data_IF_682504748305
#
_entry.id   IF_682504748305
#
_cell.length_a   1.000
_cell.length_b   1.000
_cell.length_c   1.000
_cell.angle_alpha   90.00
_cell.angle_beta   90.00
_cell.angle_gamma   90.00
#
_symmetry.space_group_name_H-M   'P 1'
#
loop_
_entity.id
_entity.type
_entity.pdbx_description
1 polymer ?
#
# COMPACT_ATOMS: atom_id res chain seq x y z
N UNK A 1 5.52 -9.09 -45.93
CA UNK A 1 6.00 -7.99 -45.57
C UNK A 1 4.42 -7.81 -44.65
N UNK A 2 3.27 -8.08 -45.83
CA UNK A 2 1.99 -7.91 -44.56
C UNK A 2 1.37 -8.73 -43.70
N UNK A 3 2.16 -9.41 -43.55
CA UNK A 3 1.51 -10.73 -42.10
C UNK A 3 2.84 -9.85 -41.34
N UNK A 4 3.98 -9.65 -41.24
CA UNK A 4 4.92 -8.85 -40.07
C UNK A 4 4.15 -7.54 -39.82
N UNK A 5 3.51 -6.78 -40.71
CA UNK A 5 2.51 -5.54 -39.81
C UNK A 5 1.82 -6.17 -38.75
N UNK A 6 1.20 -6.81 -39.52
CA UNK A 6 -0.10 -7.58 -38.39
C UNK A 6 0.43 -8.09 -36.80
N UNK A 7 1.51 -8.80 -37.33
CA UNK A 7 1.86 -9.31 -36.18
C UNK A 7 2.97 -7.98 -35.24
N UNK A 8 3.10 -6.88 -35.48
CA UNK A 8 3.68 -6.06 -35.35
C UNK A 8 2.25 -5.17 -34.27
N UNK A 9 1.58 -4.78 -35.17
CA UNK A 9 0.16 -4.51 -34.66
C UNK A 9 -0.57 -5.22 -33.46
N UNK A 10 -0.39 -6.49 -33.61
CA UNK A 10 -1.20 -7.61 -32.75
C UNK A 10 -0.28 -7.23 -31.13
N UNK A 11 1.36 -7.35 -31.18
CA UNK A 11 2.04 -6.95 -30.33
C UNK A 11 1.92 -5.69 -29.19
N UNK A 12 1.33 -4.46 -30.41
CA UNK A 12 1.21 -3.35 -29.51
C UNK A 12 -0.10 -2.86 -28.99
N UNK A 13 -0.86 -4.48 -28.94
CA UNK A 13 -2.53 -4.18 -28.51
C UNK A 13 -2.40 -5.13 -27.14
N UNK A 14 -1.15 -5.54 -26.38
CA UNK A 14 -1.29 -6.39 -25.74
C UNK A 14 -0.96 -5.38 -24.44
N UNK A 15 -1.93 -5.40 -23.33
CA UNK A 15 -1.85 -4.37 -21.95
C UNK A 15 -0.70 -4.48 -21.59
N UNK A 16 -0.46 -3.45 -21.33
CA UNK A 16 1.01 -3.37 -19.93
C UNK A 16 1.12 -4.34 -19.11
N UNK A 17 2.30 -4.88 -19.18
CA UNK A 17 3.01 -6.23 -18.68
C UNK A 17 2.19 -5.87 -17.17
N UNK A 18 1.89 -7.06 -16.64
CA UNK A 18 1.81 -6.95 -14.69
C UNK A 18 3.26 -6.69 -14.65
N UNK A 19 3.29 -5.94 -13.70
CA UNK A 19 4.67 -5.25 -13.11
C UNK A 19 4.82 -6.42 -11.67
N UNK A 20 6.01 -6.78 -11.82
CA UNK A 20 6.20 -7.64 -10.55
C UNK A 20 7.15 -6.75 -9.82
N UNK A 21 7.01 -7.02 -8.75
CA UNK A 21 7.86 -6.51 -7.46
C UNK A 21 8.18 -7.22 -6.30
N UNK A 22 9.43 -7.08 -5.53
CA UNK A 22 9.85 -7.74 -4.57
C UNK A 22 9.70 -7.15 -3.25
N UNK A 23 8.99 -7.62 -2.33
CA UNK A 23 8.53 -6.87 -0.85
C UNK A 23 9.49 -7.72 -0.03
N UNK A 24 10.74 -6.48 0.57
CA UNK A 24 11.34 -6.74 1.48
C UNK A 24 11.22 -6.65 3.33
N UNK A 25 10.23 -6.40 3.78
CA UNK A 25 9.57 -5.46 4.38
C UNK A 25 8.48 -6.42 5.32
N UNK A 26 8.57 -6.35 6.35
CA UNK A 26 7.41 -7.25 7.44
C UNK A 26 6.23 -6.45 7.51
N UNK A 27 6.05 -5.38 6.46
CA UNK A 27 4.53 -4.59 6.93
C UNK A 27 3.63 -5.05 5.36
N UNK A 28 3.93 -6.31 4.99
CA UNK A 28 3.03 -7.39 3.95
C UNK A 28 4.13 -8.69 4.23
N UNK A 29 3.60 -9.57 4.41
CA UNK A 29 4.34 -11.11 3.72
C UNK A 29 5.36 -10.75 2.77
N UNK A 30 6.70 -11.13 3.41
CA UNK A 30 8.06 -11.30 2.42
C UNK A 30 8.40 -11.89 1.22
N UNK A 31 7.94 -11.41 0.30
CA UNK A 31 7.90 -12.35 -1.09
C UNK A 31 8.13 -11.36 -2.71
N UNK A 32 7.45 -12.10 -3.98
CA UNK A 32 7.17 -11.75 -4.70
C UNK A 32 5.39 -11.41 -5.32
N UNK A 33 5.35 -10.23 -5.33
CA UNK A 33 3.76 -9.38 -6.03
C UNK A 33 3.79 -9.14 -7.35
N UNK A 34 2.88 -10.05 -7.70
CA UNK A 34 2.32 -9.25 -9.05
C UNK A 34 1.63 -8.33 -9.05
N UNK A 35 1.49 -6.70 -9.78
CA UNK A 35 0.82 -5.52 -9.79
C UNK A 35 0.32 -5.59 -10.84
N UNK A 36 -1.04 -5.92 -10.91
CA UNK A 36 -2.42 -5.49 -11.83
C UNK A 36 -3.03 -4.37 -11.79
N UNK A 37 -3.23 -3.50 -12.38
CA UNK A 37 -3.86 -2.48 -12.80
C UNK A 37 -5.41 -2.83 -11.94
N UNK A 38 -5.70 -1.73 -11.57
CA UNK A 38 -6.87 -1.58 -10.33
C UNK A 38 -7.99 -0.44 -11.44
N UNK A 39 -9.27 -0.75 -12.09
CA UNK A 39 -9.93 0.27 -12.49
C UNK A 39 -10.79 0.72 -11.40
N UNK A 40 -11.00 0.02 -9.94
CA UNK A 40 -11.53 0.40 -8.89
C UNK A 40 -10.80 -0.94 -7.83
N UNK A 41 -11.04 0.01 -6.75
CA UNK A 41 -10.39 -0.56 -5.50
C UNK A 41 -11.21 -0.44 -4.37
N UNK A 42 -10.99 -1.72 -3.87
CA UNK A 42 -12.18 -2.19 -2.48
C UNK A 42 -11.58 -2.55 -1.30
N UNK A 43 -11.62 -2.26 -0.13
CA UNK A 43 -12.01 -2.38 1.17
C UNK A 43 -11.68 -3.96 1.07
N UNK A 44 -10.63 -5.29 1.89
CA UNK A 44 -9.57 -4.83 2.08
C UNK A 44 -8.35 -4.97 1.09
N UNK A 45 -8.29 -4.47 0.30
CA UNK A 45 -7.61 -4.98 -1.00
C UNK A 45 -6.08 -4.47 -0.76
N UNK A 46 -4.86 -5.51 -0.65
CA UNK A 46 -3.85 -5.29 -0.82
C UNK A 46 -3.33 -4.21 -2.22
N UNK A 47 -2.97 -3.14 -2.22
CA UNK A 47 -2.64 -2.08 -2.82
C UNK A 47 -0.57 -1.89 -3.20
N UNK A 48 -0.03 -1.68 -4.33
CA UNK A 48 1.37 -1.25 -4.42
C UNK A 48 1.01 0.14 -4.50
N UNK A 49 1.83 1.07 -3.53
CA UNK A 49 1.80 2.48 -3.25
C UNK A 49 3.00 3.35 -3.75
N UNK A 50 3.15 4.11 -5.01
CA UNK A 50 4.16 5.02 -4.81
C UNK A 50 4.05 6.25 -3.76
N UNK A 51 4.76 6.59 -2.61
CA UNK A 51 3.84 7.76 -1.53
C UNK A 51 4.14 8.72 -2.57
N UNK A 52 3.34 9.79 -2.45
CA UNK A 52 3.15 11.45 -2.75
C UNK A 52 4.38 12.02 -1.92
N UNK A 53 4.83 12.66 -2.38
CA UNK A 53 5.59 14.30 -2.05
C UNK A 53 4.77 14.94 -1.28
N UNK A 54 5.38 15.16 0.29
CA UNK A 54 6.72 14.96 0.54
C UNK A 54 7.17 13.90 1.64
N UNK A 55 6.10 12.82 1.59
CA UNK A 55 6.17 11.81 2.27
C UNK A 55 6.95 10.62 1.63
N UNK A 56 7.62 10.93 0.32
CA UNK A 56 8.23 9.71 -0.04
C UNK A 56 10.03 10.48 0.17
N UNK A 57 10.24 11.93 0.30
CA UNK A 57 11.38 12.21 0.98
C UNK A 57 11.49 12.22 2.44
N UNK A 58 10.06 12.19 3.15
CA UNK A 58 10.51 11.61 4.62
C UNK A 58 10.97 10.29 4.84
N UNK A 59 10.07 9.45 4.13
CA UNK A 59 10.36 7.71 4.55
C UNK A 59 12.04 7.58 3.39
N UNK A 60 12.81 8.15 2.51
CA UNK A 60 13.93 8.13 2.42
C UNK A 60 14.91 8.83 2.67
N UNK A 61 14.92 9.58 3.40
CA UNK A 61 15.69 10.22 4.72
C UNK A 61 15.95 9.93 5.61
N UNK A 62 14.46 9.12 6.72
CA UNK A 62 14.47 7.65 7.80
C UNK A 62 14.93 6.87 7.09
N UNK A 63 14.93 6.39 5.95
CA UNK A 63 15.60 5.03 5.51
C UNK A 63 14.75 3.74 5.74
N UNK A 64 13.36 4.55 5.36
CA UNK A 64 12.15 3.48 5.40
C UNK A 64 12.17 2.70 4.07
N UNK A 65 12.56 3.49 3.31
CA UNK A 65 12.77 2.82 1.79
C UNK A 65 13.68 3.49 1.21
N UNK A 66 13.93 2.96 -0.16
CA UNK A 66 14.87 3.02 -1.16
C UNK A 66 14.44 4.09 -1.81
N UNK A 67 14.82 5.41 -2.94
CA UNK A 67 14.10 6.04 -3.76
C UNK A 67 13.50 5.39 -4.77
N UNK A 68 12.00 5.36 -4.86
CA UNK A 68 11.28 4.68 -6.39
C UNK A 68 10.90 3.36 -5.96
N UNK A 69 10.71 3.09 -4.99
CA UNK A 69 10.54 2.08 -3.82
C UNK A 69 8.78 1.74 -3.66
N UNK A 70 8.02 1.36 -4.31
CA UNK A 70 6.32 1.05 -3.77
C UNK A 70 6.53 0.62 -2.68
N UNK A 71 5.66 1.42 -1.78
CA UNK A 71 4.50 0.48 -0.57
C UNK A 71 3.78 -0.77 -1.14
N UNK A 72 3.63 -1.77 -0.18
CA UNK A 72 2.60 -2.89 0.30
C UNK A 72 1.55 -2.21 1.25
N UNK A 73 -0.10 -1.85 0.69
CA UNK A 73 -0.61 -1.89 2.39
C UNK A 73 -1.71 -1.83 1.95
N UNK A 74 -2.73 -2.54 2.66
CA UNK A 74 -3.92 -2.81 2.56
C UNK A 74 -4.84 -1.39 2.09
N UNK A 75 -5.62 -1.11 1.55
CA UNK A 75 -7.14 0.15 1.86
C UNK A 75 -8.00 -0.25 2.78
N UNK A 76 -8.41 0.69 3.61
CA UNK A 76 -8.72 0.77 5.11
C UNK A 76 -9.66 1.73 4.62
N UNK A 77 -10.03 2.28 4.12
CA UNK A 77 -11.05 3.90 3.89
C UNK A 77 -11.02 4.16 2.36
N UNK A 78 -12.45 4.22 2.37
CA UNK A 78 -12.77 4.61 0.93
C UNK A 78 -13.28 6.24 1.03
N UNK A 79 -13.31 6.87 0.43
CA UNK A 79 -14.03 8.29 -0.23
C UNK A 79 -15.29 8.20 0.41
N UNK A 80 -15.55 9.21 1.18
CA UNK A 80 -16.67 9.58 2.20
C UNK A 80 -17.13 8.90 3.67
N UNK A 81 -16.07 7.97 3.80
CA UNK A 81 -16.13 7.42 5.02
C UNK A 81 -15.64 8.33 6.27
N UNK A 82 -15.52 8.14 7.47
CA UNK A 82 -14.94 9.24 8.12
C UNK A 82 -13.53 8.25 9.18
N UNK A 83 -12.32 9.09 8.97
CA UNK A 83 -11.07 8.25 9.14
C UNK A 83 -10.90 9.63 10.80
N UNK A 84 -10.41 8.91 11.77
CA UNK A 84 -10.08 9.84 13.38
C UNK A 84 -9.06 9.12 13.84
N UNK A 85 -8.07 10.28 14.42
CA UNK A 85 -7.19 9.65 15.32
C UNK A 85 -7.64 10.37 16.77
N UNK A 86 -7.51 9.61 17.57
CA UNK A 86 -7.79 10.54 18.95
C UNK A 86 -6.81 9.65 19.66
N UNK A 87 -5.63 10.43 20.13
CA UNK A 87 -4.09 10.22 20.55
C UNK A 87 -3.49 9.36 19.68
N UNK A 88 -3.41 7.68 20.29
CA UNK A 88 -2.91 7.17 19.36
C UNK A 88 -3.85 6.07 18.56
N UNK A 89 -5.27 6.19 19.12
CA UNK A 89 -6.16 5.27 18.62
C UNK A 89 -7.13 5.76 17.14
N UNK A 90 -6.77 4.80 16.30
CA UNK A 90 -7.36 5.15 14.69
C UNK A 90 -8.43 4.37 14.51
N UNK A 91 -9.89 4.96 13.86
CA UNK A 91 -11.15 4.68 13.99
C UNK A 91 -11.30 5.27 12.40
N UNK A 92 -12.32 3.93 11.81
CA UNK A 92 -12.88 4.52 10.61
C UNK A 92 -14.79 3.67 10.76
N UNK A 93 -14.99 5.44 10.44
CA UNK A 93 -16.77 4.80 10.58
C UNK A 93 -17.18 4.77 12.20
N UNK A 94 -16.03 5.24 13.08
CA UNK A 94 -16.45 4.79 14.30
C UNK A 94 -15.69 3.26 14.87
N UNK A 95 -15.21 2.53 14.19
CA UNK A 95 -14.95 1.23 14.50
C UNK A 95 -13.61 1.50 14.64
N UNK A 96 -12.92 0.57 15.77
CA UNK A 96 -11.37 1.15 16.08
C UNK A 96 -10.27 -0.07 15.31
N UNK A 97 -9.51 0.38 14.15
CA UNK A 97 -8.86 -0.06 13.31
C UNK A 97 -7.23 -0.71 13.77
N UNK A 98 -6.88 -0.04 15.32
CA UNK A 98 -5.61 -0.35 15.75
C UNK A 98 -5.18 0.86 15.94
N UNK A 99 -3.44 0.97 16.66
CA UNK A 99 -3.51 2.13 17.41
C UNK A 99 -2.04 2.51 16.61
N UNK A 100 -1.28 4.10 16.41
CA UNK A 100 0.31 4.67 16.36
C UNK A 100 0.56 3.91 17.20
N UNK A 101 1.88 3.65 17.13
CA UNK A 101 3.40 4.17 17.64
C UNK A 101 3.87 5.82 18.35
N UNK A 102 4.36 6.29 19.23
CA UNK A 102 5.04 7.42 19.20
C UNK A 102 6.24 7.57 18.83
N UNK A 103 7.22 6.56 18.55
CA UNK A 103 8.33 6.78 17.81
C UNK A 103 8.59 5.39 17.17
N UNK A 104 9.88 4.70 16.29
CA UNK A 104 10.10 4.02 15.51
C UNK A 104 11.15 3.16 16.48
N UNK A 105 11.46 2.10 15.77
CA UNK A 105 11.93 1.12 16.77
C UNK A 105 13.44 1.54 16.84
N UNK A 106 14.14 2.60 16.56
CA UNK A 106 14.99 2.67 17.15
C UNK A 106 14.88 4.39 17.65
N UNK A 107 13.84 4.74 18.62
CA UNK A 107 13.22 5.83 19.24
C UNK A 107 12.85 7.39 18.64
N UNK A 108 13.02 7.19 16.90
CA UNK A 108 12.53 8.27 16.65
C UNK A 108 11.05 9.02 16.32
N UNK A 109 10.98 9.92 16.92
CA UNK A 109 9.44 10.70 17.05
C UNK A 109 8.57 10.15 15.81
N UNK A 110 7.35 9.29 15.43
CA UNK A 110 6.41 9.03 14.49
C UNK A 110 5.78 10.39 14.30
N UNK A 111 5.42 10.87 12.71
CA UNK A 111 4.58 11.94 12.33
C UNK A 111 3.31 11.42 13.17
N UNK A 112 2.17 12.81 13.79
CA UNK A 112 1.21 12.40 14.46
C UNK A 112 0.19 13.34 13.69
N UNK A 113 -1.34 13.31 13.68
CA UNK A 113 -2.45 14.17 13.29
C UNK A 113 -3.17 13.41 14.51
N UNK A 114 -4.04 14.60 14.32
CA UNK A 114 -5.38 14.23 15.91
C UNK A 114 -6.75 14.71 14.91
N UNK A 115 -7.74 14.25 15.64
CA UNK A 115 -8.98 14.74 14.99
C UNK A 115 -9.63 13.88 13.89
N UNK A 116 -10.60 13.97 12.79
CA UNK A 116 -11.60 13.28 12.71
C UNK A 116 -11.55 14.19 11.11
N UNK A 117 -11.64 12.90 9.95
CA UNK A 117 -11.73 14.03 8.92
C UNK A 117 -12.93 13.10 7.71
N UNK A 118 -13.68 13.35 7.15
CA UNK A 118 -14.02 12.39 5.65
C UNK A 118 -12.95 12.22 4.74
N UNK A 119 -12.89 11.57 4.40
CA UNK A 119 -12.02 10.69 3.46
C UNK A 119 -12.60 11.45 2.04
N UNK A 120 -11.96 12.40 1.24
CA UNK A 120 -12.05 13.17 0.16
C UNK A 120 -12.35 12.15 -1.09
N UNK A 121 -12.90 13.10 -2.18
CA UNK A 121 -12.77 12.19 -3.79
C UNK A 121 -11.70 12.35 -3.81
N UNK A 122 -10.90 11.08 -4.58
CA UNK A 122 -9.72 10.94 -4.93
C UNK A 122 -8.37 10.64 -3.82
N UNK A 123 -8.69 10.30 -2.87
CA UNK A 123 -7.90 10.06 -1.37
C UNK A 123 -8.79 8.66 -1.03
N UNK A 124 -7.48 8.20 -0.37
CA UNK A 124 -7.80 6.73 0.25
C UNK A 124 -6.92 6.45 1.77
N UNK A 125 -7.61 5.92 2.60
CA UNK A 125 -6.94 5.83 3.47
C UNK A 125 -5.88 4.11 3.57
N UNK A 126 -5.22 4.03 4.20
CA UNK A 126 -4.54 2.86 3.92
C UNK A 126 -3.85 2.77 4.98
N UNK A 127 -3.71 0.91 5.28
CA UNK A 127 -3.20 0.94 6.81
C UNK A 127 -3.16 -0.88 6.84
N UNK A 128 -2.22 -1.51 7.22
CA UNK A 128 -1.64 -2.82 7.53
C UNK A 128 -1.79 -2.93 8.58
N UNK A 129 -3.52 -3.02 9.42
CA UNK A 129 -4.22 -3.24 10.37
C UNK A 129 -3.48 -4.03 11.63
N UNK A 130 -2.94 -5.51 10.83
CA UNK A 130 -2.12 -6.75 11.98
C UNK A 130 -1.18 -6.24 12.04
N UNK A 131 -0.43 -5.53 11.53
CA UNK A 131 1.52 -4.87 11.46
C UNK A 131 1.39 -3.99 12.23
N UNK A 132 1.78 -4.03 13.70
CA UNK A 132 1.82 -2.76 14.43
C UNK A 132 2.42 -1.66 14.17
N UNK A 133 3.62 -2.29 13.72
CA UNK A 133 4.98 -0.90 13.26
C UNK A 133 4.82 -0.88 11.85
N UNK A 134 3.65 -1.08 11.08
CA UNK A 134 3.14 -0.51 9.76
C UNK A 134 3.51 0.81 9.92
N UNK A 135 4.46 1.58 8.78
CA UNK A 135 4.43 3.05 8.37
C UNK A 135 3.49 3.33 7.53
N UNK A 136 2.14 3.99 7.82
CA UNK A 136 0.94 3.55 6.82
C UNK A 136 0.55 5.04 7.28
N UNK A 137 -1.06 5.07 6.91
CA UNK A 137 -2.11 6.13 7.45
C UNK A 137 -2.21 6.49 8.73
N UNK A 138 -2.18 5.54 9.62
CA UNK A 138 -1.56 6.26 11.02
C UNK A 138 -0.78 7.48 11.72
N UNK A 139 -0.14 7.99 10.31
CA UNK A 139 1.26 8.67 10.52
C UNK A 139 0.77 9.75 9.99
N UNK A 140 0.07 9.38 8.48
CA UNK A 140 0.18 10.40 7.58
C UNK A 140 -1.48 10.94 7.17
N UNK A 141 -2.40 10.07 7.31
CA UNK A 141 -3.95 10.48 7.35
C UNK A 141 -4.09 9.79 5.84
N UNK A 142 -5.11 10.00 5.18
CA UNK A 142 -5.55 9.30 3.82
C UNK A 142 -4.89 10.02 3.11
N UNK A 143 -4.32 9.34 2.06
CA UNK A 143 -3.76 10.15 0.41
C UNK A 143 -4.35 10.06 -0.33
N UNK A 144 -3.68 10.91 -1.74
CA UNK A 144 -3.97 10.61 -2.83
C UNK A 144 -4.41 9.28 -3.70
N UNK A 145 -5.63 8.99 -4.39
CA UNK A 145 -5.72 7.16 -4.57
C UNK A 145 -4.46 7.38 -5.86
N UNK A 146 -4.60 8.81 -6.66
CA UNK A 146 -3.35 8.73 -7.70
C UNK A 146 -1.88 7.80 -7.60
N UNK A 147 -1.52 7.82 -6.05
CA UNK A 147 -0.77 6.88 -5.59
C UNK A 147 -0.15 5.48 -6.43
N UNK A 148 -1.97 4.90 -6.17
CA UNK A 148 -1.62 3.61 -6.25
C UNK A 148 -1.25 3.48 -7.87
N UNK A 149 -0.23 2.55 -7.40
CA UNK A 149 -0.10 1.87 -8.78
C UNK A 149 -1.07 0.51 -9.68
N UNK A 150 -1.67 -0.28 -8.87
CA UNK A 150 -2.54 -1.45 -8.90
C UNK A 150 -2.40 -2.02 -8.02
N UNK A 151 -3.16 -3.45 -7.86
CA UNK A 151 -3.54 -4.32 -6.76
C UNK A 151 -2.12 -5.21 -6.64
N UNK A 152 -1.71 -5.33 -5.56
CA UNK A 152 -1.09 -6.06 -5.53
C UNK A 152 -1.84 -7.48 -5.00
N UNK A 153 -0.69 -8.53 -5.89
CA UNK A 153 -1.54 -10.28 -5.50
C UNK A 153 -0.22 -10.77 -5.43
N UNK A 154 -0.14 -11.81 -4.27
CA UNK A 154 1.12 -12.68 -3.49
C UNK A 154 1.52 -13.94 -4.96
N UNK A 155 2.66 -13.79 -5.20
CA UNK A 155 3.14 -14.89 -6.65
C UNK A 155 3.81 -15.75 -5.49
N UNK A 156 4.47 -15.57 -4.77
CA UNK A 156 5.73 -16.75 -4.00
C UNK A 156 6.67 -15.26 -2.89
N UNK A 157 5.49 -16.02 -1.43
CA UNK A 157 5.29 -15.18 -0.57
C UNK A 157 5.62 -16.02 0.77
N UNK A 158 6.00 -15.58 1.83
CA UNK A 158 6.51 -16.04 3.07
C UNK A 158 5.34 -15.41 4.20
N UNK A 159 4.03 -15.88 4.06
CA UNK A 159 2.93 -15.43 5.24
C UNK A 159 3.34 -15.78 6.45
N UNK A 160 3.68 -16.46 7.11
CA UNK A 160 4.34 -16.56 8.15
C UNK A 160 5.63 -15.92 8.47
N UNK A 161 6.08 -15.64 7.83
CA UNK A 161 7.43 -15.04 8.45
C UNK A 161 8.46 -16.17 8.89
N UNK A 162 8.12 -17.29 8.28
CA UNK A 162 9.10 -18.55 8.97
C UNK A 162 10.14 -19.59 8.14
N UNK A 163 10.17 -18.77 6.96
CA UNK A 163 10.94 -18.27 5.40
C UNK A 163 10.27 -19.39 4.62
N UNK A 164 9.56 -20.33 4.76
CA UNK A 164 8.36 -21.33 3.72
C UNK A 164 7.52 -20.36 3.01
N UNK A 165 8.17 -20.16 1.56
CA UNK A 165 7.33 -19.56 0.72
C UNK A 165 6.02 -20.59 0.22
N UNK A 166 4.98 -19.83 0.07
CA UNK A 166 3.24 -19.85 -0.89
C UNK A 166 3.24 -19.78 -1.93
N UNK A 167 3.07 -20.29 -2.97
CA UNK A 167 2.93 -20.17 -4.57
C UNK A 167 1.31 -19.65 -4.52
N UNK A 168 1.53 -18.31 -4.78
CA UNK A 168 -0.41 -17.86 -5.05
C UNK A 168 -0.99 -17.89 -3.45
N UNK A 169 -0.93 -17.00 -2.82
CA UNK A 169 -1.51 -17.40 -1.50
C UNK A 169 -2.44 -16.68 -1.32
N UNK A 170 -3.61 -16.91 -1.22
CA UNK A 170 -4.68 -16.21 -1.12
C UNK A 170 -4.75 -14.93 -0.45
N UNK A 171 -5.29 -13.94 -0.76
CA UNK A 171 -5.76 -12.38 -0.05
C UNK A 171 -6.54 -12.19 0.50
N UNK A 172 -6.12 -12.39 1.54
CA UNK A 172 -7.49 -11.69 3.06
C UNK A 172 -7.74 -10.64 3.28
#
# INVERSE_FOLDING_TARGET
>A
TVLAVIGIAAASAVETPTKLIWNATASAPVGFYTVEPADRIDVPELVAVMPPEPLAGFMVERGYIARGVPLLKRVLGLPGQRVCRAGRTITVDGIEMGEALESDRIGRELPAWQGCRVIAPGEIFLMNWDVRDSLDGRYFGPIPASSVIGRALPLWTDEDGDGRFVWRAPTH
#
